data_IF_599981889581
#
_entry.id   IF_599981889581
#
_cell.length_a   1.000
_cell.length_b   1.000
_cell.length_c   1.000
_cell.angle_alpha   90.00
_cell.angle_beta   90.00
_cell.angle_gamma   90.00
#
_symmetry.space_group_name_H-M   'P 1'
#
loop_
_entity.id
_entity.type
_entity.pdbx_description
1 polymer ?
#
# COMPACT_ATOMS: atom_id res chain seq x y z
N UNK A 1 8.59 -2.47 -12.97
CA UNK A 1 6.77 -1.39 -13.43
C UNK A 1 6.04 -2.50 -14.29
N UNK A 2 6.69 -2.23 -15.20
CA UNK A 2 6.19 -3.57 -16.50
C UNK A 2 6.20 -4.70 -16.42
N UNK A 3 6.85 -5.11 -15.33
CA UNK A 3 6.45 -6.81 -14.62
C UNK A 3 5.50 -6.97 -13.87
N UNK A 4 5.28 -5.91 -12.68
CA UNK A 4 4.02 -5.77 -12.31
C UNK A 4 3.08 -5.29 -12.60
N UNK A 5 2.75 -4.79 -13.96
CA UNK A 5 1.91 -4.37 -15.05
C UNK A 5 1.39 -5.90 -15.87
N UNK A 6 2.42 -6.95 -16.04
CA UNK A 6 2.37 -7.66 -17.09
C UNK A 6 1.84 -8.89 -16.30
N UNK A 7 2.16 -8.57 -14.67
CA UNK A 7 1.37 -9.79 -14.11
C UNK A 7 0.01 -9.47 -13.46
N UNK A 8 0.17 -8.59 -13.34
CA UNK A 8 -1.40 -7.79 -12.85
C UNK A 8 -2.51 -8.50 -14.26
N UNK A 9 -2.47 -7.65 -15.51
CA UNK A 9 -2.94 -8.54 -16.90
C UNK A 9 -3.33 -9.73 -17.00
N UNK A 10 -2.40 -11.09 -16.44
CA UNK A 10 -2.49 -11.78 -16.88
C UNK A 10 -3.56 -12.27 -15.29
N UNK A 11 -3.62 -11.60 -14.33
CA UNK A 11 -4.78 -12.00 -12.75
C UNK A 11 -6.13 -11.89 -13.09
N UNK A 12 -6.25 -10.62 -13.77
CA UNK A 12 -7.50 -10.05 -14.44
C UNK A 12 -8.33 -9.64 -13.38
N UNK A 13 -8.85 -10.01 -12.15
CA UNK A 13 -9.07 -9.67 -10.90
C UNK A 13 -7.64 -9.67 -9.76
N UNK A 14 -7.99 -8.88 -8.68
CA UNK A 14 -6.94 -9.42 -7.87
C UNK A 14 -7.63 -9.03 -6.50
N UNK A 15 -7.49 -9.12 -5.49
CA UNK A 15 -7.59 -8.81 -4.03
C UNK A 15 -6.57 -8.22 -3.38
N UNK A 16 -6.49 -7.65 -2.64
CA UNK A 16 -5.92 -7.02 -1.48
C UNK A 16 -4.63 -7.52 -1.64
N UNK A 17 -4.84 -8.77 -1.01
CA UNK A 17 -2.89 -9.75 -0.50
C UNK A 17 -2.89 -9.98 -1.68
N UNK A 18 -3.44 -10.18 -2.91
CA UNK A 18 -2.22 -10.54 -4.11
C UNK A 18 -1.70 -9.49 -4.80
N UNK A 19 -2.42 -8.19 -4.54
CA UNK A 19 -2.06 -6.95 -4.84
C UNK A 19 -0.24 -6.63 -4.46
N UNK A 20 -0.43 -6.98 -2.74
CA UNK A 20 0.64 -6.50 -2.49
C UNK A 20 1.41 -7.62 -2.05
N UNK A 21 1.15 -8.73 -2.48
CA UNK A 21 1.83 -10.19 -2.63
C UNK A 21 3.05 -9.63 -4.06
N UNK A 22 2.56 -9.25 -5.28
CA UNK A 22 2.62 -9.07 -6.24
C UNK A 22 3.95 -8.02 -6.04
N UNK A 23 3.52 -6.73 -5.70
CA UNK A 23 4.35 -5.81 -5.18
C UNK A 23 5.78 -6.17 -4.31
N UNK A 24 5.18 -7.46 -3.18
CA UNK A 24 6.38 -7.63 -2.43
C UNK A 24 7.62 -8.73 -3.03
N UNK A 25 6.91 -9.52 -3.67
CA UNK A 25 7.62 -10.44 -4.55
C UNK A 25 8.42 -9.84 -5.93
N UNK A 26 8.29 -9.17 -6.45
CA UNK A 26 9.26 -8.08 -7.37
C UNK A 26 10.05 -7.11 -6.55
N UNK A 27 9.31 -6.56 -5.83
CA UNK A 27 10.71 -5.66 -5.04
C UNK A 27 11.68 -6.82 -4.63
N UNK A 28 11.51 -7.95 -3.91
CA UNK A 28 12.49 -9.44 -3.56
C UNK A 28 13.38 -9.30 -4.55
N UNK A 29 12.70 -10.07 -5.40
CA UNK A 29 13.19 -10.32 -7.26
C UNK A 29 14.25 -9.06 -7.62
N UNK A 30 13.62 -8.00 -7.05
CA UNK A 30 14.61 -6.66 -7.85
C UNK A 30 15.45 -5.37 -6.61
N UNK A 31 15.84 -6.01 -5.46
CA UNK A 31 16.18 -5.99 -3.90
C UNK A 31 17.32 -4.95 -4.48
N UNK A 32 18.28 -5.21 -5.05
CA UNK A 32 19.34 -4.23 -5.71
C UNK A 32 19.00 -3.13 -6.18
N UNK A 33 18.66 -3.24 -7.12
CA UNK A 33 18.03 -2.02 -8.16
C UNK A 33 17.03 -0.69 -6.84
N UNK A 34 16.39 -1.27 -6.38
CA UNK A 34 15.84 -0.73 -5.33
C UNK A 34 16.28 0.27 -4.16
N UNK A 35 17.18 -0.94 -3.97
CA UNK A 35 18.28 -0.54 -2.64
C UNK A 35 19.13 0.81 -3.34
N UNK A 36 19.30 0.31 -4.61
CA UNK A 36 20.08 1.67 -4.99
C UNK A 36 19.32 2.67 -5.75
N UNK A 37 18.72 2.69 -5.93
CA UNK A 37 17.43 3.59 -6.18
C UNK A 37 17.17 4.82 -4.57
N UNK A 38 16.76 3.75 -3.71
CA UNK A 38 16.54 4.38 -2.15
C UNK A 38 17.98 5.07 -2.03
N UNK A 39 19.01 4.58 -2.00
CA UNK A 39 20.39 4.91 -1.47
C UNK A 39 20.82 6.12 -2.48
N UNK A 40 20.44 6.26 -3.75
CA UNK A 40 20.14 7.50 -4.41
C UNK A 40 18.94 8.84 -4.07
N UNK A 41 18.58 8.14 -3.07
CA UNK A 41 17.18 9.07 -2.46
C UNK A 41 16.08 9.45 -3.51
N UNK A 42 15.87 8.17 -4.49
CA UNK A 42 15.09 8.92 -5.24
C UNK A 42 13.93 8.38 -5.67
N UNK A 43 12.95 8.56 -4.18
CA UNK A 43 12.10 8.41 -3.61
C UNK A 43 10.51 8.82 -4.40
N UNK A 44 10.49 10.06 -5.33
CA UNK A 44 9.54 10.20 -5.74
C UNK A 44 9.72 9.50 -7.35
N UNK A 45 11.07 8.88 -7.61
CA UNK A 45 10.72 7.47 -8.98
C UNK A 45 9.80 6.67 -8.50
N UNK A 46 9.91 6.13 -7.58
CA UNK A 46 9.57 5.04 -6.66
C UNK A 46 7.92 5.49 -6.74
N UNK A 47 7.82 6.33 -5.99
CA UNK A 47 6.38 6.70 -5.71
C UNK A 47 5.57 6.93 -6.90
N UNK A 48 5.82 7.87 -7.75
CA UNK A 48 5.34 8.12 -9.26
C UNK A 48 5.15 6.84 -10.09
N UNK A 49 6.14 5.90 -10.00
CA UNK A 49 5.82 4.56 -10.65
C UNK A 49 4.55 3.78 -9.48
N UNK A 50 4.43 4.09 -8.40
CA UNK A 50 4.00 3.03 -8.06
C UNK A 50 2.05 3.78 -8.06
N UNK A 51 2.00 5.09 -8.25
CA UNK A 51 1.01 6.21 -8.73
C UNK A 51 0.48 5.57 -9.85
N UNK A 52 1.45 5.59 -10.87
CA UNK A 52 0.66 4.96 -12.20
C UNK A 52 0.36 3.71 -12.42
N UNK A 53 0.81 2.52 -11.90
CA UNK A 53 0.12 1.09 -11.36
C UNK A 53 -1.28 1.49 -10.73
N UNK A 54 -1.13 2.48 -9.70
CA UNK A 54 -2.40 2.60 -8.98
C UNK A 54 -3.35 2.95 -9.88
N UNK A 55 -3.17 3.67 -10.42
CA UNK A 55 -4.37 4.22 -12.05
C UNK A 55 -4.74 3.39 -12.96
N UNK A 56 -3.82 2.08 -13.16
CA UNK A 56 -3.86 1.14 -13.82
C UNK A 56 -5.00 0.24 -13.28
N UNK A 57 -4.34 0.17 -11.73
CA UNK A 57 -5.10 -0.93 -11.38
C UNK A 57 -6.62 -0.47 -10.91
N UNK A 58 -6.91 1.12 -10.71
CA UNK A 58 -8.19 1.66 -10.58
C UNK A 58 -8.89 1.43 -11.59
N UNK A 59 -8.01 1.86 -13.05
CA UNK A 59 -9.25 1.84 -14.59
C UNK A 59 -9.57 0.49 -14.87
N UNK A 60 -8.26 -0.26 -14.80
CA UNK A 60 -8.58 -1.86 -15.79
C UNK A 60 -9.01 -3.10 -14.95
N UNK A 61 -8.85 -2.89 -12.99
CA UNK A 61 -8.85 -3.79 -12.70
C UNK A 61 -9.66 -3.87 -11.76
N UNK A 62 -9.89 -2.84 -10.97
CA UNK A 62 -11.12 -2.79 -10.08
C UNK A 62 -12.57 -1.98 -10.76
N UNK A 63 -12.11 -1.29 -11.67
CA UNK A 63 -12.94 -0.69 -12.64
C UNK A 63 -13.89 0.21 -12.10
N UNK A 64 -12.75 1.31 -10.91
CA UNK A 64 -13.40 2.53 -10.27
C UNK A 64 -14.06 3.47 -11.48
N UNK A 65 -14.93 4.38 -10.81
CA UNK A 65 -15.41 5.32 -11.51
C UNK A 65 -13.90 6.59 -11.65
N UNK A 66 -13.93 6.37 -13.02
CA UNK A 66 -12.57 7.59 -12.83
C UNK A 66 -12.46 8.73 -13.39
N UNK A 67 -14.09 9.64 -13.13
CA UNK A 67 -14.81 10.53 -13.44
C UNK A 67 -14.55 11.10 -11.74
N UNK A 68 -14.31 10.00 -11.28
CA UNK A 68 -14.95 10.65 -9.19
C UNK A 68 -13.15 11.24 -8.78
N UNK A 69 -13.21 12.20 -7.90
CA UNK A 69 -12.42 12.81 -7.65
C UNK A 69 -11.65 11.78 -6.70
N UNK A 70 -12.76 10.94 -6.12
CA UNK A 70 -12.64 9.94 -4.51
C UNK A 70 -11.28 8.85 -5.48
N UNK A 71 -11.58 8.36 -6.25
CA UNK A 71 -10.53 8.04 -7.02
C UNK A 71 -9.23 8.24 -7.26
N UNK A 72 -8.46 9.57 -7.74
CA UNK A 72 -7.28 9.78 -7.68
C UNK A 72 -6.94 10.46 -6.01
N UNK A 73 -7.83 10.56 -5.21
CA UNK A 73 -7.29 9.95 -4.10
C UNK A 73 -7.11 9.17 -3.74
N UNK A 74 -7.99 7.71 -3.58
CA UNK A 74 -7.30 6.34 -3.27
C UNK A 74 -6.17 6.12 -4.05
N UNK A 75 -5.52 6.41 -5.24
CA UNK A 75 -5.13 5.82 -5.98
C UNK A 75 -3.69 6.53 -5.34
N UNK A 76 -3.68 8.17 -4.86
CA UNK A 76 -2.61 8.59 -4.07
C UNK A 76 -2.32 7.97 -3.02
N UNK A 77 -3.47 7.83 -2.10
CA UNK A 77 -3.19 6.78 -0.71
C UNK A 77 -2.78 5.94 -0.88
N UNK A 78 -2.99 5.06 -1.11
CA UNK A 78 -2.65 3.50 -1.48
C UNK A 78 -0.92 3.63 -1.97
N UNK A 79 -1.06 4.11 -2.98
CA UNK A 79 0.75 4.44 -3.68
C UNK A 79 1.51 4.61 -2.50
N UNK A 80 1.29 5.76 -1.63
CA UNK A 80 1.57 6.56 -0.80
C UNK A 80 2.43 5.45 0.11
N UNK A 81 1.19 4.74 1.16
CA UNK A 81 1.34 4.43 2.10
C UNK A 81 2.20 2.35 1.37
N UNK A 82 2.04 2.09 0.32
CA UNK A 82 3.07 1.07 -0.46
C UNK A 82 4.13 1.65 -0.51
N UNK A 83 3.96 2.57 -1.26
CA UNK A 83 6.14 3.00 -1.19
C UNK A 83 6.61 3.43 0.39
N UNK A 84 5.72 3.54 1.53
CA UNK A 84 6.41 3.74 2.70
C UNK A 84 6.85 2.59 3.24
N UNK A 85 5.69 1.35 3.17
CA UNK A 85 6.24 0.44 3.12
C UNK A 85 7.31 -0.28 2.98
N UNK A 86 7.30 -0.19 1.66
CA UNK A 86 8.18 -0.51 0.84
C UNK A 86 10.00 -0.59 1.19
N UNK A 87 9.77 0.82 1.88
CA UNK A 87 11.27 1.89 2.16
C UNK A 87 11.59 1.12 3.66
N UNK A 88 10.38 1.12 4.25
CA UNK A 88 11.11 0.75 5.45
C UNK A 88 11.38 -1.33 5.57
N UNK A 89 10.96 -1.74 4.76
CA UNK A 89 11.06 -2.70 4.33
C UNK A 89 12.70 -3.54 4.40
N UNK A 90 13.06 -2.81 2.87
CA UNK A 90 14.19 -2.50 2.78
C UNK A 90 15.30 -2.33 3.19
N UNK A 91 14.91 -0.99 4.45
CA UNK A 91 15.69 -0.33 5.59
C UNK A 91 15.63 -1.81 6.56
N UNK A 92 14.67 -2.15 6.65
CA UNK A 92 15.29 -3.38 7.29
C UNK A 92 15.91 -4.77 6.32
N UNK A 93 16.56 -4.30 5.56
CA UNK A 93 17.03 -5.44 4.92
C UNK A 93 16.10 -6.57 4.14
N UNK A 94 14.99 -6.72 4.06
CA UNK A 94 13.74 -7.66 3.63
C UNK A 94 13.64 -8.58 4.73
N UNK A 95 13.78 -8.43 5.59
CA UNK A 95 13.69 -9.50 7.02
C UNK A 95 11.95 -10.33 6.31
N UNK A 96 11.04 -9.65 6.83
CA UNK A 96 10.05 -10.86 6.12
C UNK A 96 9.99 -10.63 5.07
N UNK A 97 9.10 -12.00 4.89
CA UNK A 97 9.23 -12.78 3.81
C UNK A 97 7.40 -11.61 2.78
N UNK A 98 7.58 -11.88 1.44
CA UNK A 98 6.55 -11.24 0.63
C UNK A 98 5.55 -11.72 1.17
N UNK A 99 5.05 -12.89 1.53
CA UNK A 99 3.45 -13.13 2.28
C UNK A 99 3.41 -12.50 3.46
N UNK A 100 3.91 -12.14 4.10
CA UNK A 100 4.12 -11.63 5.34
C UNK A 100 3.84 -10.24 5.33
N UNK A 101 4.78 -9.38 4.78
CA UNK A 101 4.44 -7.77 3.65
C UNK A 101 2.98 -7.79 3.35
N UNK A 102 2.61 -8.74 2.94
CA UNK A 102 0.88 -8.55 2.01
C UNK A 102 0.09 -8.64 3.15
N UNK A 103 0.50 -9.35 3.88
CA UNK A 103 -0.74 -9.81 5.43
C UNK A 103 -0.85 -8.27 6.00
N UNK A 104 0.68 -7.71 6.49
CA UNK A 104 0.52 -6.56 7.02
C UNK A 104 -0.18 -5.06 5.87
N UNK A 105 -0.12 -5.45 4.39
CA UNK A 105 -0.66 -4.55 3.76
C UNK A 105 -2.35 -4.74 3.83
N UNK A 106 -2.45 -6.06 3.85
CA UNK A 106 -4.26 -6.42 4.14
C UNK A 106 -5.01 -6.22 5.47
N UNK A 107 -3.97 -6.04 6.35
CA UNK A 107 -4.69 -6.32 7.63
C UNK A 107 -5.01 -5.28 8.52
N UNK A 108 -4.20 -3.92 7.62
CA UNK A 108 -3.74 -2.89 8.44
C UNK A 108 -4.33 -2.36 9.91
N UNK A 109 -3.22 -3.08 10.64
CA UNK A 109 -4.21 -2.71 12.57
C UNK A 109 -4.50 -1.33 12.12
N UNK A 110 -4.67 -0.56 12.03
CA UNK A 110 -5.11 0.75 12.19
C UNK A 110 -6.91 0.19 12.09
N UNK A 111 -7.03 -0.71 11.43
CA UNK A 111 -8.84 -0.99 11.80
C UNK A 111 -9.47 -1.19 12.76
N UNK A 112 -8.59 -1.96 13.53
CA UNK A 112 -8.45 -2.64 14.95
C UNK A 112 -8.27 -1.28 15.99
N UNK A 113 -7.33 -0.75 16.01
CA UNK A 113 -6.98 0.55 16.93
C UNK A 113 -7.73 1.60 16.38
N UNK A 114 -8.40 1.67 15.44
CA UNK A 114 -9.76 3.03 15.24
C UNK A 114 -10.59 2.88 15.91
N UNK A 115 -11.37 1.72 15.85
CA UNK A 115 -12.38 1.25 16.48
C UNK A 115 -11.67 1.68 18.60
N UNK A 116 -11.02 1.12 18.61
CA UNK A 116 -10.92 1.12 19.81
C UNK A 116 -10.31 2.75 20.34
N UNK A 117 -9.84 3.19 19.72
CA UNK A 117 -9.32 4.62 19.53
C UNK A 117 -11.24 5.58 20.00
N UNK A 118 -11.66 5.46 19.37
CA UNK A 118 -12.84 6.27 19.14
C UNK A 118 -14.32 5.69 20.32
N UNK A 119 -13.92 3.98 20.76
CA UNK A 119 -14.56 3.71 22.11
C UNK A 119 -13.78 4.51 23.30
N UNK A 120 -12.69 4.46 23.13
CA UNK A 120 -12.30 5.08 24.47
C UNK A 120 -12.29 6.77 24.34
N UNK A 121 -12.37 7.20 23.77
CA UNK A 121 -12.40 8.71 23.08
C UNK A 121 -14.55 8.77 23.42
N UNK A 122 -14.99 8.25 22.97
CA UNK A 122 -16.45 8.38 24.04
C UNK A 122 -16.67 7.64 25.08
N UNK A 123 -16.08 7.11 26.24
CA UNK A 123 -16.03 6.46 27.23
C UNK A 123 -15.35 7.83 28.02
N UNK A 124 -13.96 8.60 27.71
CA UNK A 124 -13.90 10.16 27.93
C UNK A 124 -14.61 10.82 28.29
N UNK A 125 -15.57 10.91 27.43
CA UNK A 125 -16.46 12.70 26.86
C UNK A 125 -17.48 12.21 27.92
N UNK A 126 -18.07 10.83 27.75
CA UNK A 126 -19.34 10.31 28.80
C UNK A 126 -18.46 10.84 30.36
N UNK A 127 -17.55 10.47 30.86
CA UNK A 127 -17.04 10.58 31.91
C UNK A 127 -17.10 11.89 32.20
N UNK A 128 -16.65 12.88 31.61
CA UNK A 128 -16.52 14.23 31.50
C UNK A 128 -17.57 14.87 31.80
N UNK A 129 -18.91 14.32 30.75
CA UNK A 129 -20.32 14.81 31.26
C UNK A 129 -20.85 14.27 32.68
N UNK A 130 -20.08 13.75 33.01
CA UNK A 130 -20.67 12.88 34.34
C UNK A 130 -20.42 13.05 35.23
N UNK A 131 -19.50 14.36 35.13
CA UNK A 131 -18.82 15.05 36.19
C UNK A 131 -18.96 16.55 35.84
#
# INVERSE_FOLDING_TARGET
FEELLERAKAIGSITRYQFGLMIFQTTKENDRLLKAVLKAQLYELLLRRLIKFCYYLAEHIVQMDMSDKRTEYWVYEEAGRVSLLLVCWIERDLKESPEEMAHILFENPLRYTESRVLENGLRTEKTKLSH
#
